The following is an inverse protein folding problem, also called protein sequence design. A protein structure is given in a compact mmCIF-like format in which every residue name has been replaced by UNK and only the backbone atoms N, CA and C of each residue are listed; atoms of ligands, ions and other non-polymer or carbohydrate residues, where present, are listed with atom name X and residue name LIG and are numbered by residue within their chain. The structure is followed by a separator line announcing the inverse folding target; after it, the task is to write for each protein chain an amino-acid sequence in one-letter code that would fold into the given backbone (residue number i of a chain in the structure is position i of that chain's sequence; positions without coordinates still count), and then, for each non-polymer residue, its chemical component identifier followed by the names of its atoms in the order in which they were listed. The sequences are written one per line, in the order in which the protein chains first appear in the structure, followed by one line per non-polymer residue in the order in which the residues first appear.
data_IF_407170413713
#
_entry.id   IF_407170413713
#
_cell.length_a   1.000
_cell.length_b   1.000
_cell.length_c   1.000
_cell.angle_alpha   90.00
_cell.angle_beta   90.00
_cell.angle_gamma   90.00
#
_symmetry.space_group_name_H-M   'P 1'
#
loop_
_entity.id
_entity.type
_entity.pdbx_description
1 polymer ?
#
# COMPACT_ATOMS: atom_id res chain seq x y z
N UNK A 1 10.37 -0.46 -1.42
CA UNK A 1 9.37 0.70 -0.76
C UNK A 1 8.11 1.34 -1.58
N UNK A 2 6.92 1.13 -1.37
CA UNK A 2 6.09 1.44 -2.15
C UNK A 2 6.02 2.77 -2.43
N UNK A 3 5.89 2.88 -3.57
CA UNK A 3 6.16 4.16 -4.46
C UNK A 3 5.35 4.72 -5.70
N UNK A 4 4.63 4.01 -5.82
CA UNK A 4 3.91 3.49 -6.71
C UNK A 4 2.28 2.67 -6.56
N UNK A 5 1.33 2.87 -6.98
CA UNK A 5 -0.16 2.00 -6.67
C UNK A 5 -1.21 2.56 -7.59
N UNK A 6 -2.17 1.65 -7.61
CA UNK A 6 -3.76 1.83 -8.68
C UNK A 6 -4.59 2.67 -7.60
N UNK A 7 -4.92 3.61 -8.18
CA UNK A 7 -5.83 4.49 -7.25
C UNK A 7 -7.03 4.97 -8.52
N UNK A 8 -7.88 4.11 -9.00
CA UNK A 8 -9.22 4.42 -9.64
C UNK A 8 -10.51 4.17 -9.17
N UNK A 9 -10.60 4.19 -7.70
CA UNK A 9 -11.54 4.48 -7.05
C UNK A 9 -12.03 5.76 -7.37
N UNK A 10 -13.58 5.39 -7.07
CA UNK A 10 -14.38 7.12 -7.31
C UNK A 10 -14.57 7.38 -5.77
N UNK A 11 -14.20 8.75 -5.66
CA UNK A 11 -14.39 9.46 -4.15
C UNK A 11 -15.34 8.83 -2.63
N UNK A 12 -16.41 8.29 -3.80
CA UNK A 12 -17.32 8.00 -2.66
C UNK A 12 -17.21 6.59 -2.52
N UNK A 13 -16.43 5.69 -3.21
CA UNK A 13 -16.19 4.45 -2.84
C UNK A 13 -14.80 4.46 -1.85
N UNK A 14 -14.17 4.96 -1.88
CA UNK A 14 -12.79 5.54 -0.81
C UNK A 14 -13.87 5.34 0.42
N UNK A 15 -14.85 6.04 0.80
CA UNK A 15 -15.37 5.31 2.30
C UNK A 15 -16.16 4.60 2.46
N UNK A 16 -16.52 3.98 1.23
CA UNK A 16 -16.89 2.75 1.94
C UNK A 16 -16.04 1.14 1.61
N UNK A 17 -15.23 1.56 1.14
CA UNK A 17 -13.82 0.23 1.32
C UNK A 17 -13.04 0.59 2.69
N UNK A 18 -12.82 1.95 2.76
CA UNK A 18 -12.49 2.52 4.73
C UNK A 18 -13.37 2.39 6.05
N UNK A 19 -14.65 2.31 5.51
CA UNK A 19 -15.86 1.89 6.41
C UNK A 19 -16.60 1.10 6.52
N UNK A 20 -15.88 -0.44 6.62
CA UNK A 20 -16.48 -1.61 7.08
C UNK A 20 -17.59 -1.63 7.96
N UNK A 21 -17.22 -0.52 8.95
CA UNK A 21 -18.79 -0.40 10.26
C UNK A 21 -19.95 0.48 9.61
N UNK A 22 -20.55 0.13 9.70
CA UNK A 22 -22.34 0.92 9.23
C UNK A 22 -22.52 1.98 10.42
N UNK A 23 -21.20 2.09 11.65
CA UNK A 23 -21.56 3.17 12.65
C UNK A 23 -21.16 4.42 12.28
N UNK A 24 -20.24 4.36 11.37
CA UNK A 24 -19.30 5.31 10.97
C UNK A 24 -19.99 6.45 10.04
N UNK A 25 -20.26 7.68 10.02
CA UNK A 25 -20.91 8.54 9.47
C UNK A 25 -20.13 9.12 8.43
N UNK A 26 -19.39 9.10 6.87
CA UNK A 26 -19.09 10.06 6.54
C UNK A 26 -19.52 11.86 6.48
N UNK A 27 -19.49 12.46 6.74
CA UNK A 27 -19.63 14.06 6.86
C UNK A 27 -19.56 14.68 5.73
N UNK A 28 -18.61 14.81 5.19
CA UNK A 28 -18.38 15.85 4.23
C UNK A 28 -17.04 15.28 2.85
N UNK A 29 -17.07 15.59 1.89
CA UNK A 29 -15.55 15.50 1.26
C UNK A 29 -14.91 16.71 0.84
N UNK A 30 -13.36 16.65 0.81
CA UNK A 30 -12.74 17.67 1.14
C UNK A 30 -11.64 17.83 -0.52
N UNK A 31 -11.57 19.42 -0.90
CA UNK A 31 -10.57 19.18 -2.35
C UNK A 31 -10.66 17.69 -3.46
N UNK A 32 -11.93 17.36 -3.62
CA UNK A 32 -12.37 15.98 -4.50
C UNK A 32 -12.02 16.44 -5.50
N UNK A 33 -12.17 17.49 -6.19
CA UNK A 33 -11.79 18.67 -7.50
C UNK A 33 -10.39 18.22 -8.19
N UNK A 34 -9.52 17.88 -7.43
CA UNK A 34 -8.17 17.95 -7.48
C UNK A 34 -7.30 16.44 -7.53
N UNK A 35 -8.63 15.38 -7.14
CA UNK A 35 -8.81 13.75 -7.85
C UNK A 35 -8.68 13.53 -9.07
N UNK A 36 -7.39 13.04 -9.59
CA UNK A 36 -7.86 12.24 -10.65
C UNK A 36 -7.54 11.06 -10.93
N UNK A 37 -8.25 9.88 -11.37
CA UNK A 37 -8.47 8.37 -11.23
C UNK A 37 -6.95 7.64 -12.09
N UNK A 38 -6.07 6.93 -11.48
CA UNK A 38 -4.89 6.64 -12.49
C UNK A 38 -4.77 5.20 -11.55
N UNK A 39 -3.96 4.79 -12.84
CA UNK A 39 -3.42 3.24 -12.80
C UNK A 39 -2.05 3.63 -12.37
N UNK A 40 -1.40 4.24 -11.96
CA UNK A 40 0.02 4.26 -12.00
C UNK A 40 0.34 5.99 -10.83
N UNK A 41 -0.39 5.67 -10.29
CA UNK A 41 -0.40 6.86 -9.53
C UNK A 41 1.02 6.86 -8.28
N UNK A 42 1.67 8.24 -8.57
CA UNK A 42 3.04 8.52 -7.70
C UNK A 42 3.05 9.33 -6.52
N UNK A 43 3.83 9.63 -5.73
CA UNK A 43 4.43 10.36 -4.87
C UNK A 43 4.24 11.83 -5.97
N UNK A 44 4.04 12.94 -5.41
CA UNK A 44 3.36 14.61 -5.81
C UNK A 44 1.82 14.19 -6.32
N UNK A 45 1.38 13.09 -6.60
CA UNK A 45 -0.14 13.17 -7.06
C UNK A 45 -1.24 13.63 -5.86
N UNK A 46 -2.41 13.77 -6.37
CA UNK A 46 -3.28 14.01 -5.31
C UNK A 46 -4.26 12.28 -5.40
N UNK A 47 -4.70 12.26 -4.07
CA UNK A 47 -5.26 11.05 -3.56
C UNK A 47 -6.38 11.25 -2.85
N UNK A 48 -7.79 11.15 -2.84
CA UNK A 48 -8.58 10.96 -1.67
C UNK A 48 -8.08 9.58 -0.82
N UNK A 49 -8.38 10.32 0.70
CA UNK A 49 -7.82 9.51 2.08
C UNK A 49 -8.80 9.85 2.68
N UNK A 50 -9.22 8.54 3.50
CA UNK A 50 -10.39 9.12 4.45
C UNK A 50 -9.62 8.94 6.01
N UNK A 51 -10.25 9.99 6.73
CA UNK A 51 -9.75 10.81 7.98
C UNK A 51 -10.73 10.45 9.14
N UNK A 52 -10.66 11.12 10.27
CA UNK A 52 -12.04 11.59 11.38
C UNK A 52 -11.99 13.03 10.95
N UNK A 53 -13.08 13.50 11.12
CA UNK A 53 -13.97 14.31 10.99
C UNK A 53 -13.61 15.17 12.19
N UNK A 54 -12.94 16.52 11.81
CA UNK A 54 -12.12 17.93 12.66
C UNK A 54 -13.77 18.74 13.31
N UNK A 55 -14.49 18.57 11.95
CA UNK A 55 -16.19 19.63 12.37
C UNK A 55 -16.61 18.55 12.97
N UNK A 56 -17.01 17.35 13.03
CA UNK A 56 -18.07 16.58 13.22
C UNK A 56 -18.65 16.55 14.74
N UNK A 57 -18.40 16.90 15.07
CA UNK A 57 -19.46 17.49 16.54
C UNK A 57 -19.53 16.27 17.78
N UNK A 58 -18.21 15.86 17.92
CA UNK A 58 -17.92 14.79 18.62
C UNK A 58 -17.87 13.58 18.39
N UNK A 59 -18.72 13.15 17.34
CA UNK A 59 -19.66 11.82 17.17
C UNK A 59 -19.52 10.51 16.20
N UNK A 60 -17.49 11.16 16.24
CA UNK A 60 -16.97 9.87 15.81
C UNK A 60 -16.60 9.85 14.37
N UNK A 61 -17.38 11.13 13.46
CA UNK A 61 -17.35 10.72 11.98
C UNK A 61 -16.12 11.16 11.05
N UNK A 62 -16.39 10.74 9.90
CA UNK A 62 -15.27 10.88 8.65
C UNK A 62 -15.03 11.63 7.61
N UNK A 63 -14.05 12.05 7.36
CA UNK A 63 -13.98 12.78 5.84
C UNK A 63 -13.19 12.32 4.83
N UNK A 64 -13.52 12.50 3.43
CA UNK A 64 -12.84 12.27 2.39
C UNK A 64 -12.01 13.66 2.31
N UNK A 65 -10.79 13.13 1.80
CA UNK A 65 -10.11 14.70 1.89
C UNK A 65 -8.89 14.33 0.80
N UNK A 66 -8.85 15.01 -0.24
CA UNK A 66 -8.29 14.69 -0.98
C UNK A 66 -6.79 15.50 -0.79
N UNK A 67 -5.87 14.73 -0.48
CA UNK A 67 -4.33 15.57 -0.22
C UNK A 67 -3.21 14.66 -1.70
N UNK A 68 -2.06 15.52 -1.17
CA UNK A 68 -1.20 15.07 -1.97
C UNK A 68 -0.21 13.94 -1.35
N UNK A 69 -0.05 13.24 -2.24
CA UNK A 69 1.45 12.16 -1.56
C UNK A 69 2.60 12.78 -1.61
N UNK A 70 3.20 12.79 -0.54
CA UNK A 70 5.02 13.37 0.00
C UNK A 70 4.52 14.50 0.77
N UNK A 71 4.54 13.59 2.58
CA UNK A 71 4.44 14.55 3.69
C UNK A 71 5.44 15.96 3.63
N UNK A 72 4.61 17.33 3.55
CA UNK A 72 5.17 18.62 3.99
C UNK A 72 4.66 18.34 5.65
N UNK A 73 6.08 19.10 6.92
CA UNK A 73 5.44 19.02 7.96
C UNK A 73 5.27 20.57 7.23
N UNK A 74 4.11 21.17 8.46
CA UNK A 74 3.33 22.29 9.01
C UNK A 74 4.77 23.04 9.57
N UNK A 75 5.77 22.64 10.12
CA UNK A 75 6.85 23.44 10.35
C UNK A 75 7.94 24.12 9.25
N UNK A 76 8.08 23.32 7.76
CA UNK A 76 8.36 23.43 7.11
C UNK A 76 8.57 24.63 6.74
N UNK A 77 9.84 25.71 6.34
CA UNK A 77 10.09 26.95 6.31
C UNK A 77 8.67 27.16 4.49
N UNK A 78 7.84 28.58 5.17
CA UNK A 78 7.26 28.87 4.39
C UNK A 78 7.53 29.02 2.70
N UNK A 79 8.85 29.57 2.77
CA UNK A 79 9.33 29.98 1.57
C UNK A 79 10.00 28.86 0.80
N UNK A 80 10.27 27.32 1.07
CA UNK A 80 10.69 26.13 1.46
C UNK A 80 9.75 25.65 -0.71
N UNK A 81 10.03 25.46 -1.30
CA UNK A 81 9.61 24.37 -2.50
C UNK A 81 9.37 23.43 -1.80
N UNK A 82 8.07 22.62 -1.53
CA UNK A 82 8.29 21.28 -1.04
C UNK A 82 8.33 19.82 -1.95
N UNK A 83 9.17 19.40 -1.49
CA UNK A 83 9.77 18.03 -2.09
C UNK A 83 8.64 16.43 -1.64
N UNK A 84 8.21 16.18 -2.40
CA UNK A 84 7.03 15.08 -2.11
C UNK A 84 7.85 13.89 -2.09
N UNK A 85 9.13 13.62 -2.83
CA UNK A 85 9.43 12.64 -2.86
C UNK A 85 10.56 12.62 -1.71
N UNK A 86 10.57 13.57 -0.75
CA UNK A 86 11.47 13.38 0.43
C UNK A 86 10.97 12.51 1.58
N UNK A 87 9.43 12.37 1.32
CA UNK A 87 8.70 12.33 3.05
C UNK A 87 7.45 11.31 2.75
N UNK A 88 7.23 10.76 1.45
CA UNK A 88 6.02 9.98 0.63
C UNK A 88 6.10 8.67 1.61
N UNK A 89 6.93 8.04 1.87
CA UNK A 89 6.53 6.90 3.32
C UNK A 89 7.63 7.66 4.18
N UNK A 90 6.83 6.41 5.36
CA UNK A 90 7.28 6.57 6.80
C UNK A 90 7.90 5.38 7.08
N UNK A 91 8.42 5.22 8.43
CA UNK A 91 8.90 3.40 8.63
C UNK A 91 8.40 3.28 10.03
N UNK A 92 7.49 2.66 10.13
CA UNK A 92 6.77 2.58 11.39
C UNK A 92 7.76 1.99 12.54
N UNK A 93 8.63 1.70 13.01
CA UNK A 93 9.50 0.93 13.81
C UNK A 93 10.05 2.44 14.31
N UNK A 94 10.24 3.69 13.20
CA UNK A 94 10.82 5.79 13.62
C UNK A 94 9.78 6.04 13.86
N UNK A 95 8.38 6.07 13.65
CA UNK A 95 7.24 7.30 13.69
C UNK A 95 7.36 7.90 14.91
N UNK A 96 7.08 6.79 16.06
CA UNK A 96 7.45 7.80 17.54
C UNK A 96 8.48 8.50 18.14
N UNK A 97 9.69 8.73 17.16
CA UNK A 97 11.13 9.61 17.46
C UNK A 97 11.00 10.63 16.44
N UNK A 98 10.66 10.47 15.48
CA UNK A 98 10.81 11.67 14.28
C UNK A 98 9.96 12.40 14.45
N UNK A 99 10.29 13.79 14.76
CA UNK A 99 9.64 15.18 14.97
C UNK A 99 8.36 15.20 13.98
N UNK A 100 8.83 15.28 13.05
CA UNK A 100 7.86 15.12 11.53
C UNK A 100 6.87 14.22 11.54
N UNK A 101 6.68 12.78 12.08
CA UNK A 101 5.67 12.08 12.13
C UNK A 101 5.03 11.98 13.71
N UNK A 102 6.21 11.68 14.61
CA UNK A 102 5.51 11.58 16.06
C UNK A 102 4.31 12.71 16.83
N UNK A 103 4.08 13.83 16.36
CA UNK A 103 3.39 14.41 16.85
C UNK A 103 1.77 14.37 15.38
N UNK A 104 2.00 13.65 14.91
CA UNK A 104 0.51 13.02 13.81
C UNK A 104 0.24 12.20 14.46
N UNK A 105 0.86 11.08 15.40
CA UNK A 105 0.07 9.93 15.69
C UNK A 105 -1.17 9.84 16.83
N UNK A 106 -1.34 10.92 17.43
CA UNK A 106 -2.17 11.30 18.37
C UNK A 106 -3.69 11.90 17.20
N UNK A 107 -3.85 12.88 16.41
CA UNK A 107 -4.90 13.06 16.23
C UNK A 107 -4.71 13.45 14.51
N UNK A 108 -3.33 13.12 13.69
CA UNK A 108 -3.54 13.36 12.25
C UNK A 108 -3.14 12.07 11.82
N UNK A 109 -4.23 11.04 11.82
CA UNK A 109 -3.78 9.32 11.18
C UNK A 109 -4.90 9.18 10.28
N UNK A 110 -4.53 8.60 8.92
CA UNK A 110 -5.69 8.68 7.69
C UNK A 110 -5.32 7.30 7.33
N UNK A 111 -6.50 7.00 6.09
CA UNK A 111 -6.73 5.61 5.43
C UNK A 111 -6.03 5.65 3.98
N UNK A 112 -5.72 5.41 3.43
CA UNK A 112 -5.44 5.07 1.83
C UNK A 112 -5.79 3.75 1.46
N UNK A 113 -7.10 3.88 0.42
CA UNK A 113 -7.36 2.81 -0.45
C UNK A 113 -6.97 3.07 -1.67
N UNK A 114 -6.36 1.81 -2.14
CA UNK A 114 -5.89 1.56 -3.42
C UNK A 114 -6.15 0.19 -3.90
N UNK A 115 -6.39 -0.15 -5.00
CA UNK A 115 -7.19 -1.72 -5.71
C UNK A 115 -5.53 -2.22 -5.85
N UNK A 116 -4.28 -1.59 -6.04
CA UNK A 116 -3.33 -2.32 -5.51
C UNK A 116 -2.09 -1.28 -5.17
N UNK A 117 -0.80 -1.83 -5.17
CA UNK A 117 0.25 -1.46 -5.23
C UNK A 117 1.61 -2.00 -6.07
N UNK A 118 2.39 -1.45 -6.69
CA UNK A 118 3.72 -1.75 -7.06
C UNK A 118 4.69 -1.73 -6.67
N UNK A 119 5.71 -2.49 -6.76
CA UNK A 119 6.85 -3.29 -5.95
C UNK A 119 8.00 -3.35 -6.69
N UNK A 120 9.18 -3.27 -7.02
CA UNK A 120 10.25 -3.76 -8.11
C UNK A 120 11.47 -4.74 -8.11
N UNK A 121 10.83 -6.40 -8.13
CA UNK A 121 12.30 -6.91 -7.59
C UNK A 121 13.51 -6.46 -8.60
N UNK A 122 14.83 -6.01 -7.91
CA UNK A 122 15.98 -5.88 -8.36
C UNK A 122 16.18 -7.12 -8.86
N UNK A 123 17.11 -7.07 -10.02
CA UNK A 123 18.07 -8.14 -10.72
C UNK A 123 19.41 -7.78 -11.06
N UNK A 124 20.54 -7.45 -10.60
CA UNK A 124 21.31 -7.10 -10.37
C UNK A 124 21.01 -5.20 -11.41
N UNK A 125 21.57 -4.81 -12.39
CA UNK A 125 20.75 -3.77 -12.95
C UNK A 125 19.54 -3.38 -13.47
N UNK A 126 18.75 -4.58 -13.28
CA UNK A 126 17.08 -4.79 -14.00
C UNK A 126 16.37 -4.57 -12.95
N UNK A 127 14.89 -4.18 -13.26
CA UNK A 127 14.27 -4.22 -12.61
C UNK A 127 12.72 -4.38 -13.20
N UNK A 128 12.44 -5.60 -12.26
CA UNK A 128 11.01 -6.18 -12.58
C UNK A 128 9.78 -5.58 -11.79
N UNK A 129 9.06 -4.31 -12.41
CA UNK A 129 7.79 -4.21 -11.49
C UNK A 129 6.91 -5.90 -11.46
N UNK A 130 6.43 -5.58 -10.27
CA UNK A 130 5.00 -6.67 -9.77
C UNK A 130 3.71 -5.76 -9.59
N UNK A 131 2.96 -5.97 -9.58
CA UNK A 131 1.65 -5.58 -9.27
C UNK A 131 0.99 -6.41 -8.03
N UNK A 132 0.69 -5.88 -6.87
CA UNK A 132 0.40 -6.48 -5.12
C UNK A 132 -1.22 -5.98 -5.08
N UNK A 133 -1.88 -7.16 -4.99
CA UNK A 133 -3.31 -6.82 -4.38
C UNK A 133 -4.40 -7.88 -3.79
N UNK A 134 -5.20 -7.62 -3.44
CA UNK A 134 -5.83 -8.56 -3.00
C UNK A 134 -6.77 -9.70 -4.29
N UNK A 135 -6.56 -10.98 -3.46
CA UNK A 135 -6.99 -12.51 -4.50
C UNK A 135 -8.71 -11.89 -4.54
N UNK A 136 -9.55 -11.68 -3.85
CA UNK A 136 -10.71 -10.84 -4.45
C UNK A 136 -10.87 -9.56 -4.76
N UNK A 137 -10.40 -8.92 -5.31
CA UNK A 137 -9.93 -7.86 -6.14
C UNK A 137 -10.67 -6.63 -5.33
N UNK A 138 -10.87 -6.74 -3.63
CA UNK A 138 -10.99 -5.88 -2.82
C UNK A 138 -9.79 -4.48 -3.11
N UNK A 139 -10.13 -3.44 -2.64
CA UNK A 139 -9.07 -2.67 -2.53
C UNK A 139 -8.29 -2.76 -1.21
N UNK A 140 -6.73 -2.30 -1.29
CA UNK A 140 -5.75 -2.47 -0.11
C UNK A 140 -5.93 -1.22 0.88
N UNK A 141 -6.14 -1.01 2.18
CA UNK A 141 -6.33 -0.01 2.84
C UNK A 141 -5.11 0.15 3.75
N UNK A 142 -4.49 1.54 3.41
CA UNK A 142 -3.52 1.33 3.99
C UNK A 142 -2.98 2.53 5.27
N UNK A 143 -2.15 2.32 6.40
CA UNK A 143 -2.07 3.03 7.75
C UNK A 143 -1.46 4.29 6.68
N UNK A 144 -1.83 5.58 7.20
CA UNK A 144 -0.88 6.81 7.07
C UNK A 144 -1.12 7.76 7.88
N UNK A 145 -0.68 8.25 7.96
CA UNK A 145 -0.38 9.88 8.53
C UNK A 145 -0.52 11.08 7.40
N UNK A 146 -1.01 11.94 8.30
CA UNK A 146 -1.34 13.36 7.36
C UNK A 146 -0.61 14.86 8.15
N UNK A 147 -0.76 16.10 7.58
CA UNK A 147 -0.54 16.81 7.44
C UNK A 147 -0.88 18.29 6.76
N UNK A 148 -1.23 19.40 7.20
CA UNK A 148 -1.16 20.61 6.82
C UNK A 148 0.05 21.60 7.08
N UNK A 149 1.03 22.07 5.72
CA UNK A 149 1.63 23.06 5.79
C UNK A 149 1.40 24.08 5.16
N UNK A 150 1.66 25.36 5.26
CA UNK A 150 1.07 26.75 4.84
C UNK A 150 1.72 27.59 4.13
N UNK A 151 2.02 27.59 2.83
CA UNK A 151 3.19 28.76 2.33
C UNK A 151 3.22 30.64 2.95
N UNK A 152 4.04 31.21 2.22
CA UNK A 152 4.09 32.64 2.58
C UNK A 152 2.91 33.74 2.08
N UNK A 153 2.45 33.30 1.22
CA UNK A 153 0.94 33.42 0.21
C UNK A 153 0.06 33.50 1.21
N UNK A 154 0.00 32.23 1.95
CA UNK A 154 -1.16 31.78 2.57
C UNK A 154 -2.32 30.51 2.28
N UNK A 155 -1.56 29.75 1.20
CA UNK A 155 -2.29 28.95 0.69
C UNK A 155 -1.55 27.91 1.45
N UNK A 156 -3.03 27.31 1.92
CA UNK A 156 -2.94 25.49 2.92
C UNK A 156 -2.32 24.50 2.20
N UNK A 157 -1.35 23.99 2.17
CA UNK A 157 -1.43 22.51 1.67
C UNK A 157 -1.41 21.34 2.64
N UNK A 158 -2.36 20.50 2.19
CA UNK A 158 -2.56 19.38 2.98
C UNK A 158 -1.67 17.92 1.96
N UNK A 159 -1.13 16.98 2.98
CA UNK A 159 -0.20 16.21 2.33
C UNK A 159 -0.36 15.02 3.30
N UNK A 160 0.32 14.04 2.78
CA UNK A 160 -0.18 12.26 3.39
C UNK A 160 1.68 11.86 3.13
N UNK A 161 1.55 10.37 4.20
CA UNK A 161 2.84 9.32 4.13
C UNK A 161 1.85 8.02 4.11
N UNK A 162 2.44 7.08 3.49
CA UNK A 162 2.12 6.14 3.92
C UNK A 162 3.01 5.27 4.93
N UNK A 163 1.98 4.41 6.12
CA UNK A 163 3.04 3.79 6.92
C UNK A 163 3.85 2.96 6.13
N UNK A 164 5.23 2.28 6.37
CA UNK A 164 5.96 0.79 6.26
C UNK A 164 6.18 0.37 6.99
N UNK A 165 6.62 -0.97 7.17
CA UNK A 165 7.22 -2.06 7.78
C UNK A 165 7.85 -2.95 7.12
N UNK A 166 8.90 -3.87 7.58
CA UNK A 166 9.40 -5.43 7.27
C UNK A 166 7.96 -5.88 5.91
N UNK A 167 8.88 -6.33 5.00
CA UNK A 167 8.03 -6.90 4.07
C UNK A 167 7.90 -8.44 4.83
N UNK A 168 6.62 -8.49 4.37
CA UNK A 168 5.95 -9.90 4.92
C UNK A 168 6.73 -11.46 4.30
N UNK A 169 6.60 -12.52 5.28
CA UNK A 169 7.20 -13.62 4.63
C UNK A 169 7.20 -14.11 3.27
N UNK A 170 6.11 -13.73 2.43
CA UNK A 170 5.39 -13.96 1.21
C UNK A 170 6.26 -13.18 0.31
N UNK A 171 6.27 -12.09 0.55
CA UNK A 171 6.27 -10.92 0.10
C UNK A 171 8.39 -10.22 0.04
N UNK A 172 8.99 -11.19 1.13
CA UNK A 172 10.50 -10.67 1.55
C UNK A 172 11.86 -11.05 0.46
N UNK A 173 11.34 -11.79 -0.84
CA UNK A 173 11.91 -11.80 -2.14
C UNK A 173 11.35 -10.81 -2.98
N UNK A 174 10.81 -10.05 -2.80
CA UNK A 174 10.75 -9.19 -3.85
C UNK A 174 10.79 -7.52 -3.31
N UNK A 175 11.26 -7.26 -2.12
CA UNK A 175 11.48 -6.28 -1.51
C UNK A 175 11.90 -6.39 -0.09
N UNK A 176 12.57 -5.91 0.69
CA UNK A 176 12.69 -5.95 2.10
C UNK A 176 11.55 -4.97 2.96
N UNK A 177 10.44 -4.13 2.33
CA UNK A 177 9.62 -3.13 2.87
C UNK A 177 7.99 -3.45 2.52
N UNK A 178 7.46 -3.53 3.08
CA UNK A 178 5.93 -3.21 2.49
C UNK A 178 5.11 -2.16 3.15
N UNK A 179 3.91 -1.67 2.65
CA UNK A 179 3.34 -0.69 3.14
C UNK A 179 2.08 -1.55 3.94
N UNK A 180 2.29 -0.99 5.46
CA UNK A 180 1.15 -1.17 6.64
C UNK A 180 -0.60 -1.24 6.22
N UNK A 181 -0.72 -2.91 5.62
CA UNK A 181 -1.94 -3.14 5.16
C UNK A 181 -2.77 -3.19 6.46
N UNK A 182 -3.91 -2.73 6.26
CA UNK A 182 -5.17 -2.97 7.63
C UNK A 182 -5.75 -3.72 6.73
N UNK A 183 -6.16 -5.10 7.04
CA UNK A 183 -6.76 -6.23 6.38
C UNK A 183 -8.50 -6.62 7.17
N UNK A 184 -8.34 -6.17 7.84
CA UNK A 184 -9.63 -6.12 8.82
C UNK A 184 -10.02 -5.64 9.36
N UNK A 185 -11.59 -4.70 9.84
CA UNK A 185 -12.46 -4.16 10.18
C UNK A 185 -11.73 -3.45 11.65
N UNK A 186 -11.13 -4.39 12.24
CA UNK A 186 -10.47 -3.72 13.81
C UNK A 186 -9.58 -3.32 13.56
N UNK A 187 -8.68 -3.52 12.78
CA UNK A 187 -7.65 -2.99 11.94
C UNK A 187 -7.41 -1.41 11.92
N UNK A 188 -8.73 -1.16 10.88
CA UNK A 188 -8.76 0.04 10.46
C UNK A 188 -9.62 1.17 11.24
N UNK A 189 -10.21 0.17 12.31
CA UNK A 189 -11.37 1.42 13.37
C UNK A 189 -10.19 1.46 14.43
N UNK A 190 -9.59 0.77 14.89
CA UNK A 190 -8.38 0.41 16.16
C UNK A 190 -7.06 1.54 15.47
N UNK A 191 -7.08 1.84 13.89
CA UNK A 191 -5.64 2.85 13.47
C UNK A 191 -6.55 4.02 13.65
N UNK A 192 -8.01 4.16 12.97
CA UNK A 192 -8.43 5.26 12.90
C UNK A 192 -9.02 5.72 14.18
N UNK A 193 -9.60 5.08 15.32
CA UNK A 193 -10.21 5.42 16.61
C UNK A 193 -8.86 6.39 17.22
N UNK A 194 -7.69 5.73 17.45
CA UNK A 194 -6.84 6.39 18.33
C UNK A 194 -6.71 6.15 19.47
N UNK A 195 -7.62 5.57 20.31
CA UNK A 195 -6.78 5.29 21.64
C UNK A 195 -6.26 4.48 22.40
N UNK A 196 -5.24 4.53 22.86
CA UNK A 196 -3.87 4.51 23.82
C UNK A 196 -2.73 4.03 22.44
N UNK A 197 -1.49 4.81 22.99
CA UNK A 197 -0.12 4.29 22.14
C UNK A 197 0.45 2.97 22.14
N UNK A 198 -0.52 1.72 23.37
CA UNK A 198 0.11 0.89 23.79
C UNK A 198 -0.60 -0.02 22.46
N UNK A 199 -1.79 0.54 21.53
CA UNK A 199 -2.05 -0.65 20.87
C UNK A 199 -1.25 -0.56 19.07
N UNK A 200 -0.60 0.46 19.06
CA UNK A 200 0.14 0.71 17.86
C UNK A 200 1.04 -0.19 17.25
N UNK A 201 1.73 -0.81 18.05
CA UNK A 201 3.30 -1.91 17.77
C UNK A 201 2.00 -3.28 17.58
N UNK A 202 0.94 -3.45 17.90
CA UNK A 202 0.10 -4.40 17.05
C UNK A 202 -0.52 -4.25 15.72
N UNK A 203 -0.64 -3.40 15.19
CA UNK A 203 -1.29 -2.45 14.34
C UNK A 203 -0.25 -2.67 13.10
N UNK A 204 1.08 -2.01 13.35
CA UNK A 204 1.97 -1.80 12.20
C UNK A 204 2.84 -2.68 12.22
N UNK A 205 2.50 -4.18 11.77
CA UNK A 205 3.30 -5.02 11.93
C UNK A 205 2.80 -5.33 10.40
N UNK A 206 3.52 -6.38 9.80
CA UNK A 206 3.56 -6.92 8.38
C UNK A 206 2.24 -7.51 8.38
N UNK A 207 1.77 -7.69 6.73
CA UNK A 207 0.59 -8.41 6.59
C UNK A 207 0.76 -9.63 5.62
N UNK A 208 0.50 -10.98 6.52
CA UNK A 208 0.93 -12.68 6.29
C UNK A 208 -0.36 -13.19 5.66
N UNK A 209 -1.36 -12.58 5.44
CA UNK A 209 -2.61 -13.41 5.28
C UNK A 209 -2.37 -14.24 3.85
N UNK A 210 -2.60 -14.89 3.53
CA UNK A 210 -2.97 -15.75 1.85
C UNK A 210 -3.58 -15.40 0.70
N UNK A 211 -4.72 -14.27 1.53
CA UNK A 211 -5.31 -13.54 0.47
C UNK A 211 -4.09 -12.20 -0.74
N UNK A 212 -3.26 -11.94 -0.04
CA UNK A 212 -2.39 -11.04 -0.91
C UNK A 212 -1.46 -11.57 -1.79
N UNK A 213 -2.13 -11.25 -3.25
CA UNK A 213 -1.02 -11.92 -4.07
C UNK A 213 -0.85 -11.15 -5.13
N UNK A 214 0.16 -11.29 -5.95
CA UNK A 214 1.30 -10.90 -6.93
C UNK A 214 1.22 -11.00 -8.24
N UNK A 215 1.49 -10.83 -9.29
CA UNK A 215 2.03 -10.94 -10.79
C UNK A 215 3.15 -10.09 -11.52
N UNK A 216 4.00 -10.07 -12.27
CA UNK A 216 4.47 -9.21 -12.90
C UNK A 216 3.97 -8.54 -13.95
N UNK A 217 4.11 -7.33 -14.04
CA UNK A 217 3.83 -6.34 -14.98
C UNK A 217 4.80 -5.58 -16.20
N UNK A 218 4.25 -5.18 -16.55
CA UNK A 218 4.92 -4.30 -17.78
C UNK A 218 6.34 -3.56 -17.36
N UNK A 219 7.43 -3.49 -17.99
CA UNK A 219 8.64 -2.32 -17.08
C UNK A 219 8.13 -1.25 -17.57
N UNK A 220 7.64 -0.72 -18.35
CA UNK A 220 6.93 0.73 -18.69
C UNK A 220 6.38 1.49 -17.82
N UNK A 221 5.68 0.48 -16.48
CA UNK A 221 5.48 0.96 -14.82
C UNK A 221 6.35 1.76 -14.38
N UNK A 222 8.07 1.74 -14.88
CA UNK A 222 9.04 2.99 -14.58
C UNK A 222 9.03 4.33 -14.50
N UNK A 223 7.89 4.61 -15.64
CA UNK A 223 7.43 5.75 -16.61
C UNK A 223 6.63 6.23 -15.45
N UNK A 224 6.10 7.22 -14.43
CA UNK A 224 5.48 8.26 -14.23
C UNK A 224 4.27 8.83 -15.34
N UNK A 225 4.24 8.79 -16.36
CA UNK A 225 3.43 8.92 -17.47
C UNK A 225 2.75 7.87 -18.30
N UNK A 226 3.19 6.58 -17.90
CA UNK A 226 2.53 5.32 -18.47
C UNK A 226 1.10 5.30 -17.63
N UNK A 227 -0.20 5.04 -17.88
CA UNK A 227 -1.11 4.88 -17.89
C UNK A 227 -2.23 4.45 -18.73
N UNK A 228 -2.99 3.45 -18.35
CA UNK A 228 -4.11 2.77 -18.94
C UNK A 228 -4.16 1.40 -17.87
N UNK A 229 -5.29 0.66 -18.56
CA UNK A 229 -5.35 -0.76 -18.23
C UNK A 229 -4.14 -1.73 -18.43
N UNK A 230 -3.25 -1.40 -19.10
CA UNK A 230 -1.86 -2.37 -19.00
C UNK A 230 -1.25 -1.92 -18.48
N UNK A 231 -1.13 -1.02 -17.27
CA UNK A 231 -0.28 -1.00 -16.35
C UNK A 231 -0.82 -2.05 -15.16
N UNK A 232 -1.71 -2.91 -15.33
CA UNK A 232 -2.32 -3.98 -14.05
C UNK A 232 -2.23 -5.20 -15.23
N UNK A 233 -1.67 -5.54 -16.58
CA UNK A 233 -1.90 -6.47 -17.41
C UNK A 233 -0.50 -7.60 -17.00
N UNK A 234 -0.37 -9.00 -16.41
CA UNK A 234 0.57 -9.76 -16.13
C UNK A 234 1.45 -9.73 -17.62
N UNK A 235 2.35 -10.09 -17.16
CA UNK A 235 3.40 -10.20 -18.39
C UNK A 235 4.04 -11.41 -18.36
N UNK A 236 4.39 -12.09 -19.24
CA UNK A 236 5.67 -13.54 -19.03
C UNK A 236 6.80 -13.40 -18.73
N UNK A 237 7.23 -13.73 -17.59
CA UNK A 237 8.68 -13.02 -17.81
C UNK A 237 9.65 -14.57 -18.73
N UNK A 238 10.43 -13.96 -19.52
CA UNK A 238 11.47 -14.21 -19.97
C UNK A 238 12.92 -15.14 -19.37
N UNK A 239 12.24 -16.59 -18.84
CA UNK A 239 13.61 -17.48 -18.96
C UNK A 239 14.64 -17.18 -19.14
N UNK A 240 15.77 -16.14 -18.84
CA UNK A 240 17.02 -16.11 -19.84
C UNK A 240 18.12 -17.77 -19.35
N UNK A 241 17.73 -18.38 -19.94
CA UNK A 241 18.37 -19.74 -19.92
C UNK A 241 19.78 -19.25 -20.06
N UNK A 242 20.10 -19.63 -18.71
CA UNK A 242 22.04 -19.04 -18.04
C UNK A 242 22.95 -19.99 -18.99
N UNK A 243 22.51 -21.38 -19.00
CA UNK A 243 23.12 -22.32 -20.30
C UNK A 243 23.78 -21.57 -21.84
N UNK A 244 22.93 -20.66 -22.10
CA UNK A 244 23.19 -20.16 -23.23
C UNK A 244 24.81 -19.41 -23.22
N UNK A 245 24.44 -18.95 -22.16
CA UNK A 245 25.84 -17.84 -21.70
C UNK A 245 27.44 -18.67 -21.38
N UNK A 246 26.65 -19.33 -21.16
CA UNK A 246 27.60 -19.93 -20.59
C UNK A 246 28.73 -21.20 -22.05
N UNK A 247 28.13 -21.58 -23.12
CA UNK A 247 28.41 -22.28 -24.19
C UNK A 247 29.13 -21.13 -25.71
N UNK A 248 28.47 -19.87 -25.75
CA UNK A 248 28.91 -18.91 -26.22
C UNK A 248 30.69 -18.42 -25.96
N UNK A 249 31.69 -19.04 -25.38
CA UNK A 249 32.89 -18.89 -25.11
C UNK A 249 33.90 -19.41 -25.61
N UNK A 250 33.62 -19.96 -26.81
CA UNK A 250 34.87 -20.62 -27.42
C UNK A 250 34.47 -20.18 -29.42
N UNK A 251 35.11 -19.54 -29.71
CA UNK A 251 35.39 -19.27 -30.94
C UNK A 251 37.11 -18.44 -30.95
N UNK A 252 38.24 -19.07 -30.89
CA UNK A 252 39.27 -18.26 -31.18
C UNK A 252 39.56 -18.29 -32.69
N UNK A 253 40.40 -17.49 -33.13
CA UNK A 253 40.50 -17.27 -34.37
C UNK A 253 42.12 -17.94 -34.62
N UNK A 254 41.19 -18.70 -36.14
CA UNK A 254 42.11 -19.64 -36.70
C UNK A 254 41.77 -18.62 -38.60
N UNK A 255 43.00 -19.06 -39.17
CA UNK A 255 43.59 -18.78 -40.16
C UNK A 255 43.87 -19.91 -41.06
N UNK A 256 43.83 -19.70 -42.52
CA UNK A 256 43.94 -21.14 -43.32
C UNK A 256 45.54 -20.98 -43.48
N UNK A 257 45.86 -21.83 -43.20
CA UNK A 257 47.62 -22.65 -44.11
C UNK A 257 47.50 -24.14 -44.00
N UNK A 258 47.72 -24.74 -45.05
CA UNK A 258 47.50 -26.18 -45.47
C UNK A 258 49.16 -26.72 -45.36
N UNK A 259 49.03 -28.68 -45.91
CA UNK A 259 49.39 -29.51 -45.31
C UNK A 259 50.81 -29.65 -45.43
N UNK A 260 51.36 -30.92 -44.60
CA UNK A 260 51.24 -32.32 -45.88
C UNK A 260 51.08 -33.33 -44.70
N UNK A 261 50.21 -34.74 -45.32
CA UNK A 261 51.07 -36.16 -45.67
C UNK A 261 51.37 -36.80 -44.19
N UNK A 262 50.54 -37.61 -44.23
CA UNK A 262 50.97 -39.66 -44.01
C UNK A 262 50.95 -40.28 -43.28
N UNK A 263 50.54 -41.24 -43.13
CA UNK A 263 50.49 -42.78 -41.92
C UNK A 263 50.27 -42.74 -40.72
N UNK A 264 50.16 -43.89 -39.74
CA UNK A 264 49.38 -45.06 -40.19
C UNK A 264 48.97 -45.98 -38.58
N UNK A 265 48.30 -46.97 -38.47
CA UNK A 265 47.89 -47.52 -37.44
C UNK A 265 47.02 -47.10 -36.04
N UNK A 266 46.49 -47.65 -35.40
CA UNK A 266 45.63 -49.34 -35.11
C UNK A 266 46.97 -49.91 -33.99
N UNK A 267 46.12 -49.55 -32.58
CA UNK A 267 46.08 -51.03 -32.05
C UNK A 267 44.94 -50.76 -30.91
N UNK A 268 44.77 -51.83 -30.17
CA UNK A 268 43.62 -52.39 -29.40
C UNK A 268 44.68 -52.61 -27.93
N UNK A 269 44.01 -51.96 -27.03
CA UNK A 269 44.24 -52.66 -25.25
C UNK A 269 43.33 -52.75 -24.87
N UNK A 270 42.96 -53.41 -24.17
CA UNK A 270 41.79 -53.32 -22.70
C UNK A 270 42.61 -54.35 -21.43
N UNK A 271 42.53 -54.00 -20.06
CA UNK A 271 42.16 -54.71 -18.73
C UNK A 271 42.44 -53.40 -17.75
N UNK A 272 42.09 -53.99 -16.72
CA UNK A 272 41.03 -54.70 -15.97
C UNK A 272 40.46 -54.03 -14.43
N UNK A 273 39.61 -54.63 -14.10
CA UNK A 273 39.25 -54.36 -12.55
C UNK A 273 39.62 -54.88 -11.43
N UNK A 274 39.30 -54.90 -9.90
CA UNK A 274 38.16 -54.54 -9.50
C UNK A 274 37.86 -53.53 -7.94
N UNK A 275 37.25 -54.08 -7.11
CA UNK A 275 37.22 -53.63 -5.35
C UNK A 275 36.16 -52.48 -5.15
N UNK A 276 35.20 -52.72 -5.05
CA UNK A 276 34.78 -53.15 -3.50
C UNK A 276 35.04 -52.61 -2.51
N UNK A 277 34.48 -51.66 -1.07
CA UNK A 277 32.89 -51.75 -1.12
C UNK A 277 32.29 -52.13 0.43
N UNK A 278 31.28 -51.64 0.87
CA UNK A 278 31.18 -51.79 1.67
C UNK A 278 31.14 -50.36 3.62
N UNK A 279 30.89 -50.08 3.98
CA UNK A 279 29.23 -50.38 4.95
C UNK A 279 28.66 -48.69 5.20
N UNK A 280 27.77 -48.15 5.97
CA UNK A 280 26.69 -48.83 6.65
C UNK A 280 26.40 -48.93 7.80
N UNK A 281 26.18 -47.74 8.67
CA UNK A 281 25.78 -48.06 10.20
C UNK A 281 24.01 -47.08 10.30
N UNK A 282 23.57 -47.33 11.34
CA UNK A 282 22.20 -46.98 11.69
C UNK A 282 22.13 -47.14 12.97
N UNK A 283 21.38 -46.58 13.79
CA UNK A 283 21.07 -46.49 15.27
C UNK A 283 20.31 -44.87 14.89
N UNK A 284 19.10 -44.65 15.83
CA UNK A 284 18.17 -45.35 16.66
C UNK A 284 17.98 -44.98 18.45
N UNK A 285 17.20 -44.16 18.77
CA UNK A 285 16.21 -43.93 19.64
C UNK A 285 17.95 -43.16 21.05
N UNK A 286 17.17 -42.69 21.73
CA UNK A 286 15.45 -43.14 22.73
C UNK A 286 15.18 -41.43 23.53
N UNK A 287 13.79 -41.80 24.85
CA UNK A 287 13.45 -40.40 25.30
C UNK A 287 14.27 -40.03 26.78
N UNK A 288 13.85 -39.07 26.87
CA UNK A 288 13.20 -39.07 28.14
C UNK A 288 13.33 -37.50 28.69
N UNK A 289 12.36 -37.33 29.53
CA UNK A 289 11.61 -35.96 30.81
C UNK A 289 12.50 -35.99 32.21
N UNK A 290 12.71 -35.01 32.47
CA UNK A 290 12.69 -34.74 33.85
C UNK A 290 12.21 -33.40 34.72
N UNK A 291 11.64 -33.50 35.72
CA UNK A 291 10.99 -32.41 36.48
C UNK A 291 11.62 -32.38 37.98
N UNK A 292 11.93 -31.25 38.33
CA UNK A 292 10.99 -30.59 40.03
C UNK A 292 12.31 -29.40 39.90
N UNK A 293 10.95 -28.21 40.04
CA UNK A 293 10.59 -27.78 41.41
C UNK A 293 11.75 -27.67 42.41
N UNK A 294 11.66 -26.33 43.06
CA UNK A 294 12.49 -26.04 44.35
C UNK A 294 11.18 -25.12 45.19
N UNK A 295 10.17 -25.64 46.25
CA UNK A 295 9.75 -24.63 47.31
C UNK A 295 10.66 -23.88 47.48
N UNK A 296 10.67 -22.33 48.37
CA UNK A 296 9.12 -21.99 48.88
C UNK A 296 9.44 -20.39 49.38
N UNK A 297 8.66 -19.41 50.26
CA UNK A 297 7.29 -19.14 51.04
C UNK A 297 6.99 -17.96 50.70
N UNK A 298 5.88 -17.19 51.22
CA UNK A 298 5.10 -16.84 52.35
C UNK A 298 6.09 -15.66 52.79
N UNK A 299 5.57 -14.22 52.94
CA UNK A 299 4.48 -14.28 53.80
C UNK A 299 3.55 -12.95 53.46
N UNK A 300 2.34 -13.03 54.39
CA UNK A 300 1.13 -12.42 54.38
C UNK A 300 1.05 -10.96 54.31
N UNK A 301 -0.15 -10.11 54.49
CA UNK A 301 -1.26 -9.91 54.99
C UNK A 301 -2.40 -8.80 54.59
N UNK A 302 -3.51 -9.32 55.14
CA UNK A 302 -5.06 -8.36 54.60
C UNK A 302 -5.68 -8.08 55.74
N UNK A 303 -6.23 -6.66 55.89
CA UNK A 303 -7.16 -5.80 56.57
C UNK A 303 -8.47 -5.20 55.41
N UNK A 304 -9.55 -5.26 55.40
CA UNK A 304 -10.63 -4.50 55.37
C UNK A 304 -11.61 -4.85 56.95
N UNK A 305 -11.92 -3.87 57.61
CA UNK A 305 -13.66 -3.23 56.91
C UNK A 305 -13.45 -1.74 56.92
N UNK A 306 -14.37 -0.55 56.79
CA UNK A 306 -16.39 -0.55 57.46
C UNK A 306 -16.40 0.29 56.50
N UNK A 307 -17.76 0.31 55.94
CA UNK A 307 -19.35 0.60 56.32
C UNK A 307 -19.07 1.85 57.64
N UNK A 308 -19.68 2.89 57.44
CA UNK A 308 -21.19 3.01 56.83
C UNK A 308 -21.87 5.18 57.34
N UNK A 309 -22.80 5.62 56.57
CA UNK A 309 -24.22 4.75 56.09
C UNK A 309 -24.60 5.89 54.73
N UNK A 310 -25.69 6.18 55.01
CA UNK A 310 -26.56 6.59 54.16
C UNK A 310 -27.58 8.25 55.05
N UNK A 311 -28.41 9.07 54.31
CA UNK A 311 -29.91 8.94 53.89
C UNK A 311 -30.26 9.37 52.86
N UNK A 312 -31.90 8.89 52.22
CA UNK A 312 -33.12 9.31 52.01
C UNK A 312 -32.84 9.66 50.75
N UNK A 313 -34.28 10.98 49.82
CA UNK A 313 -34.94 9.84 49.52
C UNK A 313 -35.12 10.64 48.09
N UNK A 314 -36.17 10.57 47.17
CA UNK A 314 -37.94 9.75 47.31
C UNK A 314 -37.76 8.58 45.78
N UNK A 315 -39.45 8.07 45.73
CA UNK A 315 -39.57 7.34 44.54
C UNK A 315 -40.38 7.96 43.89
N UNK A 316 -40.72 7.30 42.65
CA UNK A 316 -41.46 7.45 41.69
C UNK A 316 -41.90 6.27 41.29
N UNK A 317 -42.61 5.18 41.20
CA UNK A 317 -42.75 4.01 40.71
C UNK A 317 -43.66 3.88 39.73
N UNK A 318 -43.53 3.57 38.27
CA UNK A 318 -44.83 2.25 37.70
C UNK A 318 -44.13 1.68 36.75
N UNK A 319 -44.72 0.71 36.80
CA UNK A 319 -44.70 -0.48 35.72
C UNK A 319 -45.12 -0.24 34.08
N UNK A 320 -44.39 -0.83 33.39
CA UNK A 320 -45.69 -1.92 32.18
C UNK A 320 -44.52 -2.92 31.30
N UNK A 321 -44.95 -4.21 31.36
CA UNK A 321 -43.75 -4.49 30.45
C UNK A 321 -44.74 -6.11 29.60
N UNK A 322 -44.54 -6.79 28.45
CA UNK A 322 -45.56 -7.83 27.67
C UNK A 322 -44.36 -8.12 26.91
N UNK A 323 -44.10 -9.86 27.31
CA UNK A 323 -43.31 -10.80 26.10
C UNK A 323 -44.26 -10.72 24.81
N UNK A 324 -42.96 -11.16 23.47
CA UNK A 324 -43.55 -11.62 22.23
C UNK A 324 -42.57 -11.20 21.14
N UNK A 325 -42.30 -11.35 20.41
CA UNK A 325 -41.92 -13.27 20.05
C UNK A 325 -40.68 -12.76 18.90
N UNK A 326 -40.35 -14.38 18.80
CA UNK A 326 -39.42 -14.50 16.97
C UNK A 326 -39.73 -14.15 15.98
N UNK A 327 -39.66 -13.71 15.17
CA UNK A 327 -39.18 -14.26 13.68
C UNK A 327 -38.10 -13.81 12.75
N UNK A 328 -37.88 -14.74 12.02
CA UNK A 328 -36.93 -14.71 11.02
C UNK A 328 -36.48 -14.12 9.82
N UNK A 329 -35.58 -13.44 9.66
CA UNK A 329 -35.94 -12.93 7.55
C UNK A 329 -34.26 -13.45 7.03
N UNK A 330 -33.79 -14.44 6.92
CA UNK A 330 -33.33 -15.04 5.82
C UNK A 330 -33.42 -14.01 4.62
N UNK A 331 -32.41 -13.14 3.96
CA UNK A 331 -32.53 -12.36 2.69
C UNK A 331 -31.10 -12.59 2.21
N UNK A 332 -31.37 -13.39 0.97
CA UNK A 332 -30.38 -13.96 -0.17
C UNK A 332 -30.11 -12.42 -0.71
N UNK A 333 -29.22 -12.04 -0.92
CA UNK A 333 -27.96 -11.04 -1.88
C UNK A 333 -27.50 -11.22 -2.69
N UNK A 334 -28.28 -12.49 -4.14
CA UNK A 334 -27.84 -12.32 -5.30
C UNK A 334 -27.09 -11.49 -6.01
N UNK A 335 -26.06 -11.48 -6.59
CA UNK A 335 -25.68 -10.54 -7.69
C UNK A 335 -26.36 -9.95 -8.87
N UNK A 336 -26.50 -9.16 -9.12
CA UNK A 336 -27.59 -8.64 -10.22
C UNK A 336 -26.58 -7.84 -11.02
N UNK A 337 -25.34 -8.56 -12.11
CA UNK A 337 -25.16 -8.16 -13.31
C UNK A 337 -25.69 -7.04 -13.92
N UNK A 338 -25.57 -5.98 -14.77
CA UNK A 338 -26.27 -4.81 -15.39
C UNK A 338 -25.06 -4.62 -16.77
N UNK A 339 -25.82 -5.27 -18.06
CA UNK A 339 -25.18 -4.92 -19.21
C UNK A 339 -24.82 -3.25 -19.74
N UNK A 340 -23.87 -3.24 -20.45
CA UNK A 340 -23.39 -1.89 -21.06
C UNK A 340 -24.26 -0.94 -22.05
N UNK A 341 -25.35 -0.17 -22.16
CA UNK A 341 -25.51 0.28 -23.40
C UNK A 341 -24.89 1.52 -23.39
N UNK A 342 -25.06 2.22 -24.44
CA UNK A 342 -23.88 2.84 -25.10
C UNK A 342 -24.97 3.66 -25.60
N UNK A 343 -24.58 5.49 -25.24
CA UNK A 343 -25.17 6.36 -25.37
C UNK A 343 -25.23 7.38 -26.94
N UNK A 344 -25.79 7.14 -27.49
CA UNK A 344 -25.53 7.54 -28.88
C UNK A 344 -25.10 9.00 -29.51
N UNK A 345 -24.28 9.44 -29.72
CA UNK A 345 -24.22 10.56 -30.18
C UNK A 345 -25.05 11.54 -31.38
N UNK A 346 -25.59 12.84 -30.72
CA UNK A 346 -26.50 13.55 -31.50
C UNK A 346 -25.80 14.84 -31.81
N UNK A 347 -25.54 15.05 -33.59
CA UNK A 347 -24.46 16.55 -33.40
C UNK A 347 -25.70 17.71 -34.20
N UNK A 348 -25.42 18.99 -33.11
CA UNK A 348 -26.01 20.01 -33.17
C UNK A 348 -24.93 21.16 -34.39
N UNK A 349 -25.75 21.73 -35.33
CA UNK A 349 -25.16 22.21 -36.72
C UNK A 349 -24.97 23.62 -35.82
N UNK A 350 -23.80 24.26 -36.43
CA UNK A 350 -23.29 25.74 -36.33
C UNK A 350 -23.91 26.57 -37.60
N UNK A 351 -24.36 27.75 -37.68
CA UNK A 351 -24.76 28.36 -38.12
C UNK A 351 -23.51 29.36 -38.08
N UNK A 352 -23.60 29.86 -39.38
CA UNK A 352 -22.79 30.89 -40.29
C UNK A 352 -23.62 32.27 -39.89
N UNK A 353 -23.22 33.64 -39.47
CA UNK A 353 -22.67 34.69 -39.63
C UNK A 353 -22.08 35.29 -38.60
N UNK A 354 -21.38 36.66 -39.61
CA UNK A 354 -20.80 37.38 -40.28
C UNK A 354 -20.26 38.81 -40.03
N UNK A 355 -18.97 39.20 -40.82
CA UNK A 355 -18.37 40.02 -40.64
C UNK A 355 -18.11 41.20 -40.69
N UNK A 356 -18.10 42.75 -40.11
CA UNK A 356 -17.52 43.43 -40.26
C UNK A 356 -16.12 44.06 -39.47
N UNK A 357 -15.59 44.60 -39.92
CA UNK A 357 -13.59 44.61 -39.90
C UNK A 357 -13.39 46.23 -38.95
N UNK A 358 -12.35 46.08 -38.63
CA UNK A 358 -11.43 47.06 -38.02
C UNK A 358 -11.47 47.75 -36.65
N UNK A 359 -10.66 47.40 -36.21
CA UNK A 359 -9.30 48.19 -35.46
C UNK A 359 -8.44 48.31 -34.58
N UNK A 360 -7.76 48.70 -34.51
CA UNK A 360 -6.28 48.49 -33.59
C UNK A 360 -6.08 48.27 -32.16
N UNK A 361 -5.59 47.47 -32.04
CA UNK A 361 -4.56 47.82 -31.06
C UNK A 361 -2.91 46.67 -30.72
N UNK A 362 -2.18 47.56 -30.40
CA UNK A 362 -0.52 46.53 -30.14
C UNK A 362 -0.64 46.29 -28.76
N UNK A 363 -0.35 44.92 -28.66
CA UNK A 363 0.17 44.87 -27.46
C UNK A 363 1.48 43.99 -27.17
N UNK A 364 2.69 43.74 -26.84
CA UNK A 364 3.69 42.75 -27.56
C UNK A 364 3.71 41.29 -27.10
N UNK A 365 3.88 40.25 -27.76
CA UNK A 365 4.13 39.25 -26.65
C UNK A 365 5.45 38.70 -26.01
N UNK A 366 5.26 38.03 -24.87
CA UNK A 366 6.74 37.68 -24.17
C UNK A 366 7.67 37.01 -24.25
N UNK A 367 8.44 37.57 -25.71
CA UNK A 367 9.54 36.84 -26.24
C UNK A 367 10.98 37.51 -26.72
N UNK A 368 10.56 38.89 -25.87
CA UNK A 368 11.89 39.81 -26.11
C UNK A 368 12.95 39.84 -25.27
N UNK A 369 12.97 39.03 -23.89
CA UNK A 369 13.69 39.42 -22.94
C UNK A 369 15.04 38.53 -22.80
N UNK A 370 15.85 37.27 -23.71
CA UNK A 370 17.15 36.87 -23.36
C UNK A 370 17.69 37.08 -25.01
N UNK A 371 18.57 37.87 -25.24
CA UNK A 371 19.38 38.38 -26.64
C UNK A 371 20.35 39.07 -25.96
N UNK A 372 21.63 38.48 -25.65
CA UNK A 372 22.79 38.97 -25.68
C UNK A 372 23.60 39.81 -24.84
N UNK A 373 24.30 39.36 -23.51
CA UNK A 373 25.08 40.51 -23.19
C UNK A 373 25.97 39.40 -22.79
#
# INVERSE_FOLDING_TARGET
MCGRGRCTLRPNDVARVCIINNNVRLSRTLHIDRYQPRFNVSPGSYVPVLRRDDGGGGGGAVAVHCMKWGLVPGFTNKNEKPDHFKMFNARSESISEKPSFRRLIPNNRCLVAMEGFYEWKKDGSKKQPYHIHFKNERPLVFAALYDSWTNSEGEVLYTFTILTTSSSSALQWLHDRMPVILGDESSVDAWLSGSASSKLNAILKPYEDSDLVWYPVTPAMGKTSFEGPECIKEVQLKEENLISKFFSKKTGNAQESSPPHVETESERSALVHPIKGLKREEEEEESQETTKCYDLQEDTDNPKPSISPCPNQEEVDEKHGTKRSSDQLTVDSKMLAYETKKPTVTAVKKKKTGNPKNADDNQPTLFSYFGKG
#
